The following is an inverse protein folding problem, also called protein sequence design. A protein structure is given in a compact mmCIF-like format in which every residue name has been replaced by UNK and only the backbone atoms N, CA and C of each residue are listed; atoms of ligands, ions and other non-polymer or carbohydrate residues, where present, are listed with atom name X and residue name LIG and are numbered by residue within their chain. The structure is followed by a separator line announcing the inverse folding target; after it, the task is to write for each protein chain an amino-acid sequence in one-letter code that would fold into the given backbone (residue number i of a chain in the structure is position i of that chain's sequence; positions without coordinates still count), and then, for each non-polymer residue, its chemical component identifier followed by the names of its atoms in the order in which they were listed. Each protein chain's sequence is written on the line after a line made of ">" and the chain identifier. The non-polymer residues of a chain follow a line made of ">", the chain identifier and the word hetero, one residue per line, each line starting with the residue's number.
data_IF_849262337289
#
_entry.id   IF_849262337289
#
_cell.length_a   1.000
_cell.length_b   1.000
_cell.length_c   1.000
_cell.angle_alpha   90.00
_cell.angle_beta   90.00
_cell.angle_gamma   90.00
#
_symmetry.space_group_name_H-M   'P 1'
#
loop_
_entity.id
_entity.type
_entity.pdbx_description
1 polymer ?
#
# COMPACT_ATOMS: atom_id res chain seq x y z
N UNK A 1 -16.33 -20.64 -9.17
CA UNK A 1 -16.40 -19.84 -8.02
C UNK A 1 -16.60 -19.62 -6.87
N UNK A 2 -16.33 -21.39 -6.36
CA UNK A 2 -16.71 -21.72 -4.84
C UNK A 2 -15.45 -21.57 -4.15
N UNK A 3 -13.98 -22.02 -5.05
CA UNK A 3 -12.61 -22.11 -4.99
C UNK A 3 -12.45 -20.75 -4.16
N UNK A 4 -12.51 -19.54 -4.51
CA UNK A 4 -11.50 -18.88 -4.33
C UNK A 4 -12.52 -18.11 -2.78
N UNK A 5 -13.05 -18.57 -2.31
CA UNK A 5 -13.79 -17.84 -1.21
C UNK A 5 -12.98 -18.96 -0.16
N UNK A 6 -12.80 -19.98 -0.03
CA UNK A 6 -12.08 -20.49 0.85
C UNK A 6 -10.30 -20.84 0.72
N UNK A 7 -10.11 -20.04 -0.15
CA UNK A 7 -8.29 -19.75 -0.29
C UNK A 7 -8.36 -18.18 0.59
N UNK A 8 -9.10 -17.60 0.61
CA UNK A 8 -9.12 -16.36 1.42
C UNK A 8 -9.44 -16.54 2.94
N UNK A 9 -9.71 -17.38 3.40
CA UNK A 9 -9.39 -17.90 4.58
C UNK A 9 -8.32 -18.54 5.13
N UNK A 10 -7.39 -19.44 4.36
CA UNK A 10 -6.29 -20.06 4.84
C UNK A 10 -5.33 -18.96 5.38
N UNK A 11 -5.15 -18.03 4.56
CA UNK A 11 -3.97 -17.15 4.89
C UNK A 11 -4.46 -15.74 6.30
N UNK A 12 -5.88 -15.79 6.64
CA UNK A 12 -6.45 -14.49 7.39
C UNK A 12 -6.12 -15.04 9.05
N UNK A 13 -5.71 -16.16 9.36
CA UNK A 13 -5.31 -16.34 10.66
C UNK A 13 -3.91 -15.74 10.83
N UNK A 14 -3.09 -16.18 9.68
CA UNK A 14 -1.55 -16.21 10.23
C UNK A 14 -1.41 -14.68 10.39
N UNK A 15 -2.45 -13.72 9.26
CA UNK A 15 -2.34 -12.80 9.20
C UNK A 15 -2.86 -11.90 9.84
N UNK A 16 -3.63 -12.35 10.76
CA UNK A 16 -4.35 -11.20 11.68
C UNK A 16 -3.58 -10.99 12.39
N UNK A 17 -2.63 -11.24 13.28
CA UNK A 17 -1.47 -11.35 14.44
C UNK A 17 -0.53 -9.75 13.77
N UNK A 18 -0.08 -10.15 12.58
CA UNK A 18 0.45 -8.76 12.19
C UNK A 18 -0.05 -7.61 11.36
N UNK A 19 -1.37 -7.67 11.36
CA UNK A 19 -2.95 -6.90 10.73
C UNK A 19 -2.69 -6.15 12.21
N UNK A 20 -2.88 -6.49 13.34
CA UNK A 20 -3.22 -6.02 14.94
C UNK A 20 -2.04 -5.33 15.25
N UNK A 21 -0.82 -5.85 15.16
CA UNK A 21 0.90 -5.28 14.96
C UNK A 21 1.11 -3.68 14.49
N UNK A 22 0.17 -3.93 12.87
CA UNK A 22 0.46 -2.67 12.10
C UNK A 22 -0.40 -1.78 12.62
N UNK A 23 -1.71 -2.05 13.70
CA UNK A 23 -2.62 -1.30 13.31
C UNK A 23 -2.32 -0.27 14.91
N UNK A 24 -1.27 -0.83 16.00
CA UNK A 24 -1.20 -0.50 17.09
C UNK A 24 0.15 0.25 16.62
N UNK A 25 0.94 0.09 15.92
CA UNK A 25 2.10 0.87 15.71
C UNK A 25 1.47 2.45 14.97
N UNK A 26 0.34 2.03 14.04
CA UNK A 26 -0.13 3.21 12.98
C UNK A 26 -0.71 3.99 14.15
N UNK A 27 -1.76 3.45 15.83
CA UNK A 27 -2.26 4.35 15.99
C UNK A 27 -1.30 4.91 17.31
N UNK A 28 0.25 4.73 17.40
CA UNK A 28 1.07 5.15 17.84
C UNK A 28 1.63 6.80 17.38
N UNK A 29 1.08 6.93 16.25
CA UNK A 29 0.86 8.28 15.58
C UNK A 29 -0.26 9.67 16.40
N UNK A 30 -1.36 9.21 16.73
CA UNK A 30 -2.14 9.93 17.08
C UNK A 30 -2.35 10.89 18.36
N UNK A 31 -1.20 9.95 19.12
CA UNK A 31 -1.23 11.26 20.70
C UNK A 31 0.17 11.72 20.09
N UNK A 32 1.16 12.21 19.33
CA UNK A 32 1.85 12.73 18.65
C UNK A 32 1.44 13.87 17.60
N UNK A 33 0.68 13.15 16.85
CA UNK A 33 -0.08 14.21 15.97
C UNK A 33 -1.06 15.47 16.25
N UNK A 34 -1.55 14.93 17.78
CA UNK A 34 -2.69 16.07 18.97
C UNK A 34 -1.63 16.81 19.90
N UNK A 35 -0.56 16.30 20.34
CA UNK A 35 0.38 17.06 21.06
C UNK A 35 1.24 17.80 20.24
N UNK A 36 1.86 17.75 18.85
CA UNK A 36 2.66 18.10 18.41
C UNK A 36 1.89 20.00 18.13
N UNK A 37 0.48 19.74 17.60
CA UNK A 37 0.18 21.50 17.16
C UNK A 37 -0.15 21.97 18.85
N UNK A 38 -0.31 21.60 19.83
CA UNK A 38 -0.67 21.98 20.91
C UNK A 38 0.65 22.56 21.56
N UNK A 39 1.51 22.01 21.46
CA UNK A 39 3.10 22.66 21.86
C UNK A 39 3.35 23.49 20.87
N UNK A 40 3.72 23.43 19.62
CA UNK A 40 3.56 24.70 18.71
C UNK A 40 2.70 25.85 19.39
N UNK A 41 1.60 25.72 19.54
CA UNK A 41 0.75 26.63 19.98
C UNK A 41 0.93 27.34 21.11
N UNK A 42 1.39 26.72 21.80
CA UNK A 42 1.92 27.76 23.36
C UNK A 42 3.38 27.74 22.96
N UNK A 43 4.37 27.15 22.26
CA UNK A 43 5.91 28.28 21.36
C UNK A 43 5.23 29.51 21.01
N UNK A 44 4.11 29.71 20.25
CA UNK A 44 4.39 30.88 19.38
C UNK A 44 3.59 31.95 20.36
N UNK A 45 2.38 31.04 21.26
CA UNK A 45 1.20 32.50 22.37
C UNK A 45 2.74 32.94 23.57
N UNK A 46 3.36 31.98 23.86
CA UNK A 46 4.65 32.42 24.83
C UNK A 46 5.06 33.49 23.85
N UNK A 47 5.80 33.47 22.93
CA UNK A 47 6.94 34.03 22.00
C UNK A 47 5.96 35.50 21.77
N UNK A 48 4.67 35.65 21.37
CA UNK A 48 3.78 37.24 21.15
C UNK A 48 3.93 37.57 22.41
N UNK A 49 3.48 36.71 23.80
CA UNK A 49 3.81 37.38 24.98
C UNK A 49 5.48 38.22 25.70
N UNK A 50 6.40 37.86 24.34
CA UNK A 50 7.75 38.29 25.43
C UNK A 50 8.53 37.52 26.04
N UNK A 51 7.96 36.64 26.71
CA UNK A 51 8.64 35.57 27.51
C UNK A 51 9.69 34.39 26.87
N UNK A 52 11.01 35.42 26.80
CA UNK A 52 11.64 34.25 25.96
C UNK A 52 12.21 32.59 26.87
N UNK A 53 12.46 33.20 28.53
CA UNK A 53 12.69 31.68 29.15
C UNK A 53 11.86 30.91 28.85
N UNK A 54 10.05 30.95 28.94
CA UNK A 54 8.83 30.10 28.37
C UNK A 54 9.01 29.66 26.90
N UNK A 55 9.31 30.34 25.71
CA UNK A 55 9.81 29.80 24.40
C UNK A 55 10.60 28.64 24.65
N UNK A 56 11.76 28.79 25.11
CA UNK A 56 13.02 28.16 25.09
C UNK A 56 12.83 26.73 25.89
N UNK A 57 11.88 26.89 27.39
CA UNK A 57 11.64 25.58 28.09
C UNK A 57 10.38 24.83 26.84
N UNK A 58 10.00 25.50 26.63
CA UNK A 58 8.43 24.75 25.22
C UNK A 58 8.85 23.88 24.31
N UNK A 59 10.31 24.96 23.55
CA UNK A 59 10.81 24.93 22.42
C UNK A 59 12.27 23.38 22.40
N UNK A 60 13.03 23.52 23.72
CA UNK A 60 13.05 22.56 24.40
C UNK A 60 12.54 21.30 24.18
N UNK A 61 11.29 21.20 24.98
CA UNK A 61 10.40 19.96 25.26
C UNK A 61 9.96 19.26 23.73
N UNK A 62 9.30 20.39 22.68
CA UNK A 62 9.37 20.25 21.38
C UNK A 62 9.78 19.27 21.10
N UNK A 63 11.40 19.89 21.02
CA UNK A 63 12.77 19.21 20.45
C UNK A 63 13.25 17.60 21.27
N UNK A 64 12.90 17.34 22.49
CA UNK A 64 12.85 15.93 23.29
C UNK A 64 11.46 15.41 22.60
N UNK A 65 11.04 15.44 22.86
CA UNK A 65 9.23 14.58 22.28
C UNK A 65 9.32 14.35 20.94
N UNK A 66 10.22 14.79 19.77
CA UNK A 66 10.27 14.82 18.68
C UNK A 66 11.41 14.12 18.45
N UNK A 67 12.38 13.81 19.58
CA UNK A 67 13.28 13.36 19.43
C UNK A 67 12.96 11.72 19.93
N UNK A 68 12.10 11.68 20.96
CA UNK A 68 12.03 10.56 21.24
C UNK A 68 10.86 9.95 20.78
N UNK A 69 9.55 10.75 19.82
CA UNK A 69 8.83 9.87 19.07
C UNK A 69 9.83 9.54 17.54
N UNK A 70 10.88 10.43 17.10
CA UNK A 70 10.98 9.53 16.20
C UNK A 70 12.35 8.35 16.18
N UNK A 71 12.94 8.14 17.52
CA UNK A 71 13.36 7.29 17.86
C UNK A 71 12.59 5.30 18.22
N UNK A 72 11.47 5.94 18.64
CA UNK A 72 9.86 4.49 18.77
C UNK A 72 9.75 4.35 17.85
N UNK A 73 9.29 5.81 16.53
CA UNK A 73 9.05 5.22 15.23
C UNK A 73 10.13 4.06 14.47
N UNK A 74 10.66 4.98 14.36
CA UNK A 74 11.86 3.81 13.69
C UNK A 74 11.98 2.45 14.54
N UNK A 75 12.05 2.67 15.59
CA UNK A 75 12.02 1.01 16.69
C UNK A 75 11.15 0.08 15.91
N UNK A 76 9.13 0.80 16.11
CA UNK A 76 8.04 0.10 15.50
C UNK A 76 8.03 -0.20 14.25
N UNK A 77 8.69 0.69 13.20
CA UNK A 77 8.32 0.57 12.43
C UNK A 77 9.09 -0.60 11.69
N UNK A 78 10.61 -0.75 11.96
CA UNK A 78 11.52 -1.97 11.89
C UNK A 78 11.01 -3.06 12.19
N UNK A 79 10.11 -3.17 13.68
CA UNK A 79 9.99 -4.28 14.08
C UNK A 79 8.69 -5.20 13.37
N UNK A 80 7.37 -3.52 13.03
CA UNK A 80 6.40 -4.04 12.11
C UNK A 80 7.28 -4.65 10.43
N UNK A 81 8.32 -3.97 10.02
CA UNK A 81 8.45 -4.79 8.66
C UNK A 81 9.27 -5.99 8.60
N UNK A 82 9.93 -6.50 10.04
CA UNK A 82 10.22 -7.69 10.24
C UNK A 82 9.16 -8.37 10.20
N UNK A 83 8.05 -8.35 10.96
CA UNK A 83 6.76 -9.36 10.91
C UNK A 83 6.33 -9.62 9.64
N UNK A 84 6.11 -8.02 8.92
CA UNK A 84 5.27 -8.52 7.40
C UNK A 84 6.29 -9.18 6.90
N UNK A 85 7.39 -9.27 6.34
CA UNK A 85 8.39 -9.88 6.01
C UNK A 85 8.56 -11.82 6.59
N UNK A 86 8.67 -11.63 7.37
CA UNK A 86 8.27 -13.10 8.26
C UNK A 86 7.01 -13.87 7.69
N UNK A 87 5.65 -13.29 7.75
CA UNK A 87 4.55 -13.51 7.06
C UNK A 87 4.28 -14.03 5.91
N UNK A 88 5.10 -12.81 4.95
CA UNK A 88 5.08 -12.94 3.71
C UNK A 88 5.94 -14.79 3.42
N UNK A 89 7.10 -14.59 4.04
CA UNK A 89 7.54 -16.42 3.75
C UNK A 89 6.70 -16.81 4.40
N UNK A 90 6.21 -16.75 5.08
CA UNK A 90 5.70 -17.91 5.39
C UNK A 90 4.28 -18.34 4.36
N UNK A 91 3.86 -17.32 4.37
CA UNK A 91 2.86 -17.17 3.14
C UNK A 91 3.21 -18.13 1.52
N UNK A 92 4.79 -17.84 1.30
CA UNK A 92 5.17 -17.97 0.10
C UNK A 92 5.58 -19.33 0.14
N UNK A 93 5.70 -19.97 1.55
CA UNK A 93 6.43 -21.29 1.73
C UNK A 93 4.78 -22.44 1.45
N UNK A 94 4.28 -22.14 2.29
CA UNK A 94 2.66 -22.46 2.14
C UNK A 94 2.08 -22.62 0.93
N UNK A 95 2.33 -21.90 -0.17
CA UNK A 95 1.95 -21.40 -1.56
C UNK A 95 2.35 -22.59 -2.04
N UNK A 96 3.57 -22.59 -1.91
CA UNK A 96 4.71 -23.74 -2.82
C UNK A 96 4.53 -25.04 -2.61
N UNK A 97 4.27 -25.42 -1.28
CA UNK A 97 3.55 -26.41 -0.83
C UNK A 97 2.34 -26.92 -1.05
N UNK A 98 1.39 -25.87 -1.06
CA UNK A 98 0.12 -26.32 -2.10
C UNK A 98 0.53 -26.35 -4.01
N UNK A 99 1.33 -26.11 -4.32
CA UNK A 99 1.32 -25.96 -5.26
C UNK A 99 1.99 -27.66 -5.83
N UNK A 100 3.23 -27.91 -5.18
CA UNK A 100 3.62 -29.12 -5.15
C UNK A 100 2.86 -30.33 -4.72
N UNK A 101 2.12 -29.72 -3.91
CA UNK A 101 0.91 -31.18 -3.73
C UNK A 101 0.06 -31.30 -4.82
N UNK A 102 -0.56 -30.26 -5.82
CA UNK A 102 -1.39 -30.16 -6.65
C UNK A 102 -1.11 -31.34 -8.08
N UNK A 103 -1.52 -31.94 -8.43
CA UNK A 103 -1.35 -33.10 -9.44
C UNK A 103 -1.22 -33.11 -10.77
N UNK A 104 -0.52 -33.30 -11.18
CA UNK A 104 0.43 -32.81 -12.99
C UNK A 104 -0.47 -32.21 -13.54
N UNK A 105 -2.39 -32.96 -13.86
CA UNK A 105 -2.59 -32.57 -14.85
C UNK A 105 -3.23 -31.25 -14.81
N UNK A 106 -3.47 -30.66 -13.60
CA UNK A 106 -4.03 -29.37 -13.19
C UNK A 106 -2.78 -28.18 -13.55
N UNK A 107 -1.28 -28.56 -13.22
CA UNK A 107 -0.36 -27.78 -13.43
C UNK A 107 -0.28 -27.09 -14.96
N UNK A 108 -0.44 -28.81 -15.83
CA UNK A 108 -0.97 -28.17 -17.68
C UNK A 108 -1.65 -27.08 -17.91
N UNK A 109 -3.02 -27.18 -17.65
CA UNK A 109 -4.00 -26.42 -17.86
C UNK A 109 -3.37 -24.74 -16.87
N UNK A 110 -3.15 -24.75 -16.25
CA UNK A 110 -2.51 -23.14 -16.01
C UNK A 110 -1.42 -23.13 -16.41
N UNK A 111 -1.30 -21.41 -17.27
CA UNK A 111 0.18 -21.11 -17.86
C UNK A 111 1.28 -20.73 -17.06
N UNK A 112 1.93 -21.09 -16.75
CA UNK A 112 3.42 -20.92 -16.47
C UNK A 112 3.46 -19.43 -15.47
N UNK A 113 3.34 -18.27 -17.21
CA UNK A 113 3.43 -17.47 -16.24
C UNK A 113 2.51 -16.62 -15.54
N UNK A 114 1.18 -16.85 -15.84
CA UNK A 114 0.28 -16.99 -14.87
C UNK A 114 0.24 -17.67 -13.29
N UNK A 115 1.05 -18.61 -13.49
CA UNK A 115 1.54 -19.04 -11.46
C UNK A 115 2.61 -18.61 -11.28
N UNK A 116 3.46 -17.72 -12.16
CA UNK A 116 4.47 -17.23 -11.63
C UNK A 116 3.66 -15.44 -10.76
N UNK A 117 3.56 -15.06 -11.69
CA UNK A 117 2.48 -13.46 -11.34
C UNK A 117 1.41 -14.09 -9.85
N UNK A 118 1.11 -14.97 -9.96
CA UNK A 118 0.17 -15.37 -8.67
C UNK A 118 1.09 -15.57 -7.39
N UNK A 119 2.34 -16.20 -7.42
CA UNK A 119 4.03 -16.27 -6.14
C UNK A 119 4.51 -15.22 -6.36
N UNK A 120 4.57 -13.99 -7.41
CA UNK A 120 5.28 -12.97 -7.20
C UNK A 120 4.60 -11.63 -6.51
N UNK A 121 4.06 -11.29 -7.41
CA UNK A 121 3.32 -9.80 -7.20
C UNK A 121 1.72 -10.17 -6.60
N UNK A 122 0.62 -11.00 -6.72
CA UNK A 122 -0.24 -10.77 -6.10
C UNK A 122 -0.28 -11.20 -4.73
N UNK A 123 1.00 -12.42 -4.02
CA UNK A 123 1.23 -12.68 -2.70
C UNK A 123 1.60 -10.85 -2.36
N UNK A 124 2.44 -10.31 -2.48
CA UNK A 124 2.90 -8.66 -1.94
C UNK A 124 1.87 -7.69 -2.58
N UNK A 125 0.94 -7.84 -3.12
CA UNK A 125 -0.31 -6.80 -2.87
C UNK A 125 -1.45 -7.44 -1.74
N UNK A 126 -1.50 -8.74 -1.92
CA UNK A 126 -2.18 -8.98 -0.83
C UNK A 126 -2.20 -9.24 0.29
N UNK A 127 -0.62 -9.17 0.97
CA UNK A 127 0.41 -9.05 2.05
C UNK A 127 0.22 -7.59 2.72
N UNK A 128 0.86 -6.81 1.73
CA UNK A 128 0.84 -5.17 1.62
C UNK A 128 -0.95 -4.97 2.05
N UNK A 129 -1.50 -5.28 1.24
CA UNK A 129 -2.95 -4.75 1.51
C UNK A 129 -3.69 -5.22 2.58
N UNK A 130 -3.72 -6.14 3.44
CA UNK A 130 -4.08 -6.81 4.48
C UNK A 130 -3.01 -6.32 5.79
N UNK A 131 -1.46 -5.61 5.68
CA UNK A 131 -1.04 -6.02 6.62
C UNK A 131 -0.49 -4.22 6.87
N UNK A 132 -0.62 -4.01 5.49
CA UNK A 132 -0.13 -2.32 5.65
C UNK A 132 -1.61 -1.02 5.49
N UNK A 133 -2.09 -1.35 4.41
CA UNK A 133 -3.02 -0.45 3.76
C UNK A 133 -4.10 -0.27 4.91
N UNK A 134 -4.91 -1.65 5.39
CA UNK A 134 -5.68 -1.71 6.08
C UNK A 134 -5.48 -0.91 7.10
N UNK A 135 -5.03 -1.29 7.74
CA UNK A 135 -4.29 -0.91 9.37
C UNK A 135 -4.21 0.46 9.48
N UNK A 136 -3.40 1.01 8.25
CA UNK A 136 -3.12 2.48 8.18
C UNK A 136 -4.42 3.34 7.64
N UNK A 137 -5.51 2.72 7.04
CA UNK A 137 -6.60 3.69 6.72
C UNK A 137 -7.93 3.47 8.16
N UNK A 138 -7.50 2.26 9.17
CA UNK A 138 -8.08 2.23 10.07
C UNK A 138 -7.57 3.47 11.07
N UNK A 139 -6.19 3.62 11.37
CA UNK A 139 -5.56 4.47 11.93
C UNK A 139 -5.62 5.75 11.50
N UNK A 140 -5.44 6.30 10.35
CA UNK A 140 -6.12 7.93 9.77
C UNK A 140 -7.59 7.79 9.91
N UNK A 141 -8.27 6.64 10.05
CA UNK A 141 -9.48 6.97 10.25
C UNK A 141 -10.13 7.83 11.51
N UNK A 142 -9.66 7.16 12.78
CA UNK A 142 -9.60 7.03 14.28
C UNK A 142 -8.85 9.23 14.53
N UNK A 143 -7.92 8.74 14.11
CA UNK A 143 -6.79 10.42 13.67
C UNK A 143 -7.62 11.16 13.13
N UNK A 144 -8.67 11.22 12.23
CA UNK A 144 -9.25 12.21 12.03
C UNK A 144 -10.53 12.42 12.77
N UNK A 145 -11.00 11.12 13.07
CA UNK A 145 -12.09 11.78 14.15
C UNK A 145 -12.06 12.32 15.70
N UNK A 146 -10.65 11.94 16.29
CA UNK A 146 -10.04 12.97 17.22
C UNK A 146 -9.37 13.58 16.85
N UNK A 147 -8.86 14.31 16.04
CA UNK A 147 -8.57 15.39 15.58
C UNK A 147 -9.66 16.16 15.51
N UNK A 148 -10.52 15.59 14.22
CA UNK A 148 -11.78 16.59 14.49
C UNK A 148 -12.82 17.28 15.46
N UNK A 149 -12.96 16.12 16.47
CA UNK A 149 -13.77 15.74 17.63
C UNK A 149 -12.89 17.35 18.62
N UNK A 150 -11.76 16.84 19.13
CA UNK A 150 -10.87 18.12 19.41
C UNK A 150 -10.61 19.54 18.50
N UNK A 151 -11.06 19.36 17.68
CA UNK A 151 -11.25 21.06 16.99
C UNK A 151 -12.83 21.69 16.61
N UNK A 152 -13.33 20.68 17.40
CA UNK A 152 -15.07 20.87 17.24
C UNK A 152 -14.73 21.19 18.66
N UNK A 153 -14.36 20.99 19.82
CA UNK A 153 -14.45 20.98 21.13
C UNK A 153 -13.91 22.62 21.35
N UNK A 154 -12.64 22.98 20.41
CA UNK A 154 -12.11 24.24 20.63
C UNK A 154 -12.59 25.09 19.85
N UNK A 155 -13.20 24.78 18.78
CA UNK A 155 -13.92 26.19 18.11
C UNK A 155 -15.00 25.42 17.19
N UNK A 156 -15.86 25.68 17.67
CA UNK A 156 -17.73 24.51 17.18
C UNK A 156 -17.25 24.75 14.85
N UNK A 157 -17.36 26.11 15.06
CA UNK A 157 -17.63 27.17 13.54
C UNK A 157 -16.33 26.50 13.07
N UNK A 158 -14.84 26.82 13.33
CA UNK A 158 -13.96 26.06 12.35
C UNK A 158 -13.69 24.52 12.30
N UNK A 159 -14.02 23.83 13.37
CA UNK A 159 -14.07 22.68 13.39
C UNK A 159 -15.13 21.74 12.51
N UNK A 160 -16.48 22.50 12.12
CA UNK A 160 -17.39 22.26 11.40
C UNK A 160 -16.66 22.38 9.71
N UNK A 161 -16.14 23.63 9.88
CA UNK A 161 -15.89 23.77 8.19
C UNK A 161 -14.53 23.01 7.92
N UNK A 162 -13.59 22.94 8.56
CA UNK A 162 -12.65 22.04 8.40
C UNK A 162 -12.98 20.35 7.67
N UNK A 163 -13.83 19.93 8.97
CA UNK A 163 -14.55 18.29 8.97
C UNK A 163 -15.06 18.15 7.67
N UNK A 164 -15.83 19.35 7.15
CA UNK A 164 -16.43 19.28 6.12
C UNK A 164 -15.70 19.67 4.69
N UNK A 165 -14.75 19.98 5.03
CA UNK A 165 -13.80 19.98 3.55
C UNK A 165 -13.19 18.63 3.75
N UNK A 166 -12.34 18.05 4.78
CA UNK A 166 -12.05 16.68 4.86
C UNK A 166 -12.99 15.69 4.17
N UNK A 167 -14.72 15.96 4.28
CA UNK A 167 -15.41 15.04 3.65
C UNK A 167 -14.99 14.84 2.49
N UNK A 168 -15.61 16.20 2.06
CA UNK A 168 -15.74 16.39 0.52
C UNK A 168 -14.16 15.82 -0.61
N UNK A 169 -13.48 16.06 0.62
CA UNK A 169 -11.95 15.38 -0.51
C UNK A 169 -12.31 13.87 -0.29
N UNK A 170 -12.58 13.51 0.15
CA UNK A 170 -13.15 11.85 -0.13
C UNK A 170 -14.19 11.64 -1.08
N UNK A 171 -14.82 12.52 -1.93
CA UNK A 171 -15.75 12.33 -2.89
C UNK A 171 -14.92 11.98 -4.05
N UNK A 172 -14.33 12.32 -4.68
CA UNK A 172 -13.30 12.27 -6.10
C UNK A 172 -13.27 11.52 -6.07
N UNK A 173 -11.95 10.74 -4.95
CA UNK A 173 -11.57 9.01 -5.14
C UNK A 173 -12.59 8.04 -5.24
N UNK A 174 -14.11 8.53 -4.60
CA UNK A 174 -14.92 7.35 -4.50
C UNK A 174 -15.48 7.24 -5.92
N UNK A 175 -15.65 8.52 -6.71
CA UNK A 175 -16.26 8.23 -8.27
C UNK A 175 -15.37 8.01 -9.22
N UNK A 176 -14.18 8.92 -8.99
CA UNK A 176 -13.01 7.71 -10.14
C UNK A 176 -12.42 6.27 -9.77
N UNK A 177 -13.00 5.77 -8.65
CA UNK A 177 -12.52 4.47 -8.12
C UNK A 177 -13.18 3.63 -9.12
N UNK A 178 -14.19 3.13 -9.76
CA UNK A 178 -14.81 2.43 -10.72
C UNK A 178 -14.09 2.15 -12.06
N UNK A 179 -13.77 3.46 -12.31
CA UNK A 179 -13.22 4.02 -13.39
C UNK A 179 -11.74 3.52 -13.67
N UNK A 180 -10.92 4.02 -12.69
CA UNK A 180 -9.29 3.50 -12.35
C UNK A 180 -9.14 2.18 -12.35
N UNK A 181 -10.53 1.53 -11.68
CA UNK A 181 -10.53 -0.32 -11.42
C UNK A 181 -10.42 -0.72 -12.43
N UNK A 182 -11.52 -0.54 -13.29
CA UNK A 182 -11.36 -1.16 -15.13
C UNK A 182 -10.60 -0.70 -15.80
N UNK A 183 -10.25 -0.07 -15.55
CA UNK A 183 -8.19 0.65 -16.90
C UNK A 183 -7.40 -0.35 -16.10
N UNK A 184 -7.26 -0.83 -14.36
CA UNK A 184 -6.52 -1.33 -14.03
C UNK A 184 -6.32 -2.94 -14.22
N UNK A 185 -7.61 -3.01 -14.52
CA UNK A 185 -7.39 -4.52 -14.86
C UNK A 185 -7.30 -5.09 -16.28
N UNK A 186 -8.00 -3.82 -17.59
CA UNK A 186 -6.81 -3.82 -18.81
C UNK A 186 -5.46 -3.76 -19.12
N UNK A 187 -4.56 -2.69 -18.12
CA UNK A 187 -3.29 -2.45 -18.08
C UNK A 187 -2.85 -3.79 -17.16
N UNK A 188 -3.16 -4.54 -16.43
CA UNK A 188 -2.80 -5.82 -15.85
C UNK A 188 -2.96 -7.25 -16.56
N UNK A 189 -3.78 -6.97 -17.36
CA UNK A 189 -4.33 -7.81 -19.15
C UNK A 189 -2.82 -7.82 -19.79
N UNK A 190 -2.97 -6.76 -19.98
CA UNK A 190 -1.72 -6.70 -20.91
C UNK A 190 0.02 -7.19 -20.40
N UNK A 191 0.00 -6.74 -19.43
CA UNK A 191 1.61 -7.12 -18.36
C UNK A 191 1.52 -8.13 -18.30
N UNK A 192 0.45 -9.08 -18.11
CA UNK A 192 0.68 -10.33 -18.25
C UNK A 192 0.91 -11.28 -19.98
N UNK A 193 0.54 -10.55 -21.18
CA UNK A 193 1.01 -10.64 -22.16
C UNK A 193 2.36 -10.22 -22.52
N UNK A 194 3.12 -8.92 -22.08
CA UNK A 194 4.06 -8.67 -22.18
C UNK A 194 5.24 -9.97 -20.90
N UNK A 195 4.54 -10.30 -19.89
CA UNK A 195 5.44 -11.55 -19.67
C UNK A 195 5.28 -12.71 -20.21
N UNK A 196 4.16 -12.97 -20.73
CA UNK A 196 4.24 -14.48 -21.36
C UNK A 196 5.11 -14.12 -22.92
N UNK A 197 5.15 -13.28 -23.45
CA UNK A 197 6.39 -12.99 -24.44
C UNK A 197 7.23 -13.02 -24.22
N UNK A 198 7.92 -12.29 -23.07
CA UNK A 198 9.31 -12.23 -22.62
C UNK A 198 9.50 -13.71 -22.58
N UNK A 199 8.81 -14.27 -21.80
CA UNK A 199 9.06 -15.99 -21.09
C UNK A 199 9.13 -16.75 -22.33
N UNK A 200 8.22 -16.41 -23.97
CA UNK A 200 8.31 -17.46 -24.87
C UNK A 200 9.79 -17.02 -25.69
N UNK A 201 10.15 -15.58 -25.59
CA UNK A 201 11.54 -15.60 -26.10
C UNK A 201 12.75 -15.77 -25.67
N UNK A 202 12.56 -15.97 -24.11
CA UNK A 202 13.88 -17.19 -23.51
C UNK A 202 13.85 -18.57 -23.80
N UNK A 203 12.23 -18.76 -23.66
CA UNK A 203 12.29 -20.15 -24.36
C UNK A 203 13.11 -20.40 -25.15
N UNK A 204 12.72 -19.97 -26.53
CA UNK A 204 12.85 -19.52 -28.02
C UNK A 204 14.35 -19.12 -28.22
N UNK A 205 14.71 -18.57 -27.58
CA UNK A 205 16.19 -17.47 -27.35
C UNK A 205 17.07 -18.32 -28.82
N UNK A 206 17.21 -19.80 -28.27
CA UNK A 206 18.04 -20.00 -29.58
C UNK A 206 17.40 -20.15 -31.25
N UNK A 207 16.10 -20.47 -31.34
CA UNK A 207 15.42 -20.20 -32.60
C UNK A 207 15.57 -18.88 -32.97
N UNK A 208 15.24 -17.88 -32.40
CA UNK A 208 15.35 -16.36 -32.60
C UNK A 208 16.53 -16.02 -32.82
N UNK A 209 17.48 -16.84 -32.50
CA UNK A 209 19.12 -16.31 -32.56
C UNK A 209 19.48 -16.84 -34.02
N UNK A 210 18.96 -18.04 -34.65
CA UNK A 210 19.45 -19.14 -35.62
C UNK A 210 18.45 -18.45 -36.62
N UNK A 211 17.32 -18.16 -36.84
CA UNK A 211 16.72 -17.46 -37.72
C UNK A 211 16.87 -15.96 -38.32
N UNK A 212 17.11 -15.16 -37.26
CA UNK A 212 17.90 -14.01 -36.97
C UNK A 212 16.40 -12.97 -36.88
N UNK A 213 15.21 -13.68 -36.35
CA UNK A 213 13.95 -12.66 -35.76
C UNK A 213 14.19 -11.81 -35.10
N UNK A 214 15.46 -11.37 -34.25
CA UNK A 214 15.41 -10.42 -33.20
C UNK A 214 14.42 -8.96 -34.12
N UNK A 215 14.84 -8.79 -35.06
CA UNK A 215 13.49 -7.39 -35.24
C UNK A 215 12.25 -7.86 -35.45
N UNK A 216 11.95 -8.63 -35.62
CA UNK A 216 10.88 -9.46 -35.78
C UNK A 216 9.71 -9.74 -34.41
N UNK A 217 10.63 -10.10 -33.07
CA UNK A 217 10.28 -9.97 -31.80
C UNK A 217 10.14 -8.73 -31.30
N UNK A 218 11.25 -7.72 -31.18
CA UNK A 218 10.99 -6.35 -31.16
C UNK A 218 10.09 -5.33 -31.98
N UNK A 219 9.40 -5.68 -32.41
CA UNK A 219 8.92 -5.27 -33.21
C UNK A 219 7.44 -5.62 -32.61
N UNK A 220 7.51 -6.99 -32.47
CA UNK A 220 6.18 -6.93 -31.64
C UNK A 220 5.63 -6.86 -30.58
N UNK A 221 7.04 -6.65 -29.80
CA UNK A 221 7.25 -6.56 -28.14
C UNK A 221 7.08 -4.90 -28.13
N UNK A 222 6.92 -4.50 -28.94
CA UNK A 222 6.81 -2.20 -29.11
C UNK A 222 5.59 -2.48 -29.28
N UNK A 223 4.61 -3.35 -30.14
CA UNK A 223 3.42 -2.65 -30.33
C UNK A 223 2.37 -3.57 -29.55
N UNK A 224 2.99 -4.11 -28.09
CA UNK A 224 2.10 -4.87 -27.15
C UNK A 224 2.24 -3.27 -25.95
N UNK A 225 3.63 -2.68 -25.92
CA UNK A 225 3.94 -1.69 -25.65
C UNK A 225 3.00 -0.42 -25.81
N UNK A 226 2.97 -0.36 -26.95
CA UNK A 226 2.04 0.92 -27.70
C UNK A 226 0.58 0.97 -27.00
N UNK A 227 0.33 -0.43 -27.14
CA UNK A 227 -1.08 -0.62 -26.56
C UNK A 227 -0.98 -0.33 -24.99
N UNK A 228 -0.01 -0.86 -23.89
CA UNK A 228 0.14 -0.87 -22.93
C UNK A 228 0.12 0.67 -22.96
N UNK A 229 0.57 2.07 -23.33
CA UNK A 229 1.08 3.09 -23.60
C UNK A 229 -0.14 3.62 -23.31
N UNK A 230 -1.44 3.65 -24.75
CA UNK A 230 -2.36 3.92 -24.94
C UNK A 230 -3.11 3.75 -23.64
N UNK A 231 -3.67 2.57 -23.25
CA UNK A 231 -4.30 2.60 -22.21
C UNK A 231 -3.87 3.41 -20.79
N UNK A 232 -2.95 3.47 -20.52
CA UNK A 232 -2.27 3.87 -19.78
C UNK A 232 -2.45 5.36 -19.59
N UNK A 233 -2.22 5.75 -20.96
CA UNK A 233 -2.71 7.51 -20.73
C UNK A 233 -4.13 7.73 -20.68
N UNK A 234 -5.24 7.27 -21.56
CA UNK A 234 -6.69 7.21 -21.43
C UNK A 234 -6.81 7.10 -19.78
N UNK A 235 -5.99 6.61 -18.46
CA UNK A 235 -6.52 6.37 -17.43
C UNK A 235 -6.24 7.60 -16.93
N UNK A 236 -4.62 8.54 -17.71
CA UNK A 236 -4.55 9.98 -16.82
C UNK A 236 -5.32 11.18 -16.77
N UNK A 237 -6.19 11.16 -18.18
CA UNK A 237 -6.63 12.17 -18.49
C UNK A 237 -8.42 12.04 -18.72
N UNK A 238 -8.84 10.71 -18.22
CA UNK A 238 -10.32 10.97 -17.61
C UNK A 238 -10.48 11.03 -16.57
#
# INVERSE_FOLDING_TARGET
>A
MCGAKKRTYIYQEELRGVERFSLWVNLTHIPYGILMPILIAQVVTRAVEGEAKAVACFAAALLALLAAFLLLQVRLQTAQKQKVLEAEQRCRLKLYRQFYANPLHLLHRSSLGGNLENFSNDLVTVTQRLMTDRPGMAAAGAETLLFGAYLLWLSPLAGAIILGISLLQVIPPLIVRKYLQVNYDKCRRIEGDITNFIITAFQGFLLIKLYGLKDWWLGKLNEIYKRYWVIGNESVFA
#
